data_IF_821988142232
#
_entry.id   IF_821988142232
#
_cell.length_a   1.000
_cell.length_b   1.000
_cell.length_c   1.000
_cell.angle_alpha   90.00
_cell.angle_beta   90.00
_cell.angle_gamma   90.00
#
_symmetry.space_group_name_H-M   'P 1'
#
loop_
_entity.id
_entity.type
_entity.pdbx_description
1 polymer ?
#
# COMPACT_ATOMS: atom_id res chain seq x y z
N UNK A 1 -49.65 18.30 -4.45
CA UNK A 1 -48.79 17.82 -3.33
C UNK A 1 -48.52 18.54 -2.30
N UNK A 2 -48.61 18.59 -1.40
CA UNK A 2 -48.62 19.59 -0.30
C UNK A 2 -46.73 20.08 0.29
N UNK A 3 -46.03 19.66 -0.40
CA UNK A 3 -44.85 20.03 -0.14
C UNK A 3 -44.18 20.79 -1.43
N UNK A 4 -44.98 20.86 -2.82
CA UNK A 4 -44.75 21.20 -3.92
C UNK A 4 -44.80 23.19 -4.25
N UNK A 5 -44.12 23.98 -4.10
CA UNK A 5 -44.49 25.31 -4.20
C UNK A 5 -44.80 25.44 -5.84
N UNK A 6 -44.01 24.60 -6.93
CA UNK A 6 -45.24 25.05 -8.48
C UNK A 6 -44.33 24.24 -9.01
N UNK A 7 -44.77 23.73 -10.36
CA UNK A 7 -44.81 23.10 -11.05
C UNK A 7 -44.46 24.24 -12.64
N UNK A 8 -43.18 23.55 -13.31
CA UNK A 8 -42.96 24.74 -14.69
C UNK A 8 -42.53 23.24 -15.54
N UNK A 9 -43.12 24.00 -16.81
CA UNK A 9 -43.01 22.87 -18.23
C UNK A 9 -41.74 23.98 -18.98
N UNK A 10 -40.36 23.48 -19.29
CA UNK A 10 -40.02 24.15 -19.99
C UNK A 10 -39.32 23.02 -20.84
N UNK A 11 -40.01 23.07 -22.34
CA UNK A 11 -39.23 22.06 -23.50
C UNK A 11 -40.01 20.93 -23.08
N UNK A 12 -39.16 19.78 -22.97
CA UNK A 12 -39.14 18.62 -22.90
C UNK A 12 -39.16 18.08 -21.10
N UNK A 13 -38.82 19.03 -20.77
CA UNK A 13 -38.62 18.84 -18.94
C UNK A 13 -39.92 19.30 -18.27
N UNK A 14 -39.96 18.48 -17.30
CA UNK A 14 -41.26 18.68 -16.21
C UNK A 14 -40.41 19.24 -14.82
N UNK A 15 -40.53 20.53 -14.13
CA UNK A 15 -39.79 20.86 -13.25
C UNK A 15 -40.11 21.08 -12.12
N UNK A 16 -39.92 20.34 -11.02
CA UNK A 16 -40.64 20.55 -9.81
C UNK A 16 -40.09 21.19 -9.03
N UNK A 17 -40.43 22.46 -8.20
CA UNK A 17 -40.32 23.03 -7.20
C UNK A 17 -41.00 22.78 -5.61
N UNK A 18 -39.64 22.63 -5.12
CA UNK A 18 -39.95 22.00 -3.31
C UNK A 18 -40.37 23.57 -2.82
N UNK A 19 -41.25 23.76 -1.67
CA UNK A 19 -41.42 24.45 -0.57
C UNK A 19 -39.96 25.02 -0.32
N UNK A 20 -39.28 26.26 -0.15
CA UNK A 20 -38.06 26.45 0.64
C UNK A 20 -38.46 25.87 2.30
N UNK A 21 -39.71 26.80 2.76
CA UNK A 21 -39.30 26.18 4.31
C UNK A 21 -39.94 24.21 4.72
N UNK A 22 -40.60 23.62 3.47
CA UNK A 22 -40.42 22.30 3.82
C UNK A 22 -39.17 21.64 3.52
N UNK A 23 -38.45 22.07 2.72
CA UNK A 23 -36.59 21.39 2.06
C UNK A 23 -35.71 21.65 3.25
N UNK A 24 -36.09 23.12 3.44
CA UNK A 24 -34.85 23.36 4.65
C UNK A 24 -35.10 22.27 6.07
N UNK A 25 -36.78 22.22 6.39
CA UNK A 25 -36.86 21.60 7.92
C UNK A 25 -36.58 20.19 7.06
N UNK A 26 -36.52 19.76 5.83
CA UNK A 26 -36.45 17.84 5.99
C UNK A 26 -34.83 17.90 6.21
N UNK A 27 -34.25 18.66 5.57
CA UNK A 27 -32.64 18.51 5.56
C UNK A 27 -32.20 18.92 6.37
N UNK A 28 -32.86 19.22 7.46
CA UNK A 28 -32.15 19.64 9.17
C UNK A 28 -32.29 18.40 9.78
N UNK A 29 -33.80 18.18 9.89
CA UNK A 29 -34.64 17.02 10.69
C UNK A 29 -33.57 15.50 10.09
N UNK A 30 -33.41 15.88 8.96
CA UNK A 30 -32.42 14.52 7.84
C UNK A 30 -31.01 14.39 8.98
N UNK A 31 -30.20 15.64 8.69
CA UNK A 31 -28.96 15.79 8.99
C UNK A 31 -28.47 15.72 10.10
N UNK A 32 -29.68 15.70 11.07
CA UNK A 32 -29.13 15.51 12.54
C UNK A 32 -29.24 14.29 12.78
N UNK A 33 -30.10 13.38 12.04
CA UNK A 33 -30.04 12.04 11.95
C UNK A 33 -28.84 11.23 12.18
N UNK A 34 -28.50 10.17 13.54
CA UNK A 34 -27.13 10.04 13.37
C UNK A 34 -26.57 9.49 12.02
N UNK A 35 -26.55 8.41 11.76
CA UNK A 35 -26.75 8.24 10.21
C UNK A 35 -26.97 8.98 8.95
N UNK A 36 -26.99 10.28 9.04
CA UNK A 36 -27.21 11.05 7.75
C UNK A 36 -26.46 10.79 6.49
N UNK A 37 -26.67 10.35 5.76
CA UNK A 37 -25.55 9.96 4.19
C UNK A 37 -25.31 8.39 4.63
N UNK A 38 -25.34 7.93 5.64
CA UNK A 38 -25.60 6.01 5.51
C UNK A 38 -26.58 5.34 4.63
N UNK A 39 -25.94 4.50 4.33
CA UNK A 39 -27.02 3.28 3.43
C UNK A 39 -26.81 1.58 4.05
N UNK A 40 -27.22 1.26 3.39
CA UNK A 40 -27.46 -0.79 3.51
C UNK A 40 -26.35 -0.91 2.41
N UNK A 41 -26.21 -0.46 1.19
CA UNK A 41 -26.03 -0.86 -0.03
C UNK A 41 -24.66 -1.54 0.21
N UNK A 42 -23.72 -1.45 1.31
CA UNK A 42 -23.06 -2.36 1.30
C UNK A 42 -23.22 -3.61 2.55
N UNK A 43 -24.10 -3.90 2.81
CA UNK A 43 -24.84 -5.27 3.17
C UNK A 43 -24.12 -6.38 3.41
N UNK A 44 -23.58 -7.21 4.09
CA UNK A 44 -22.82 -8.19 4.17
C UNK A 44 -21.76 -8.66 3.03
N UNK A 45 -21.18 -7.18 2.26
CA UNK A 45 -20.06 -6.98 1.52
C UNK A 45 -18.77 -6.67 1.98
N UNK A 46 -17.82 -7.02 1.87
CA UNK A 46 -16.60 -6.83 2.21
C UNK A 46 -15.77 -6.22 1.42
N UNK A 47 -14.98 -5.07 1.83
CA UNK A 47 -14.32 -4.16 0.71
C UNK A 47 -12.67 -4.54 1.28
N UNK A 48 -11.63 -4.76 0.42
CA UNK A 48 -10.57 -4.97 1.25
C UNK A 48 -9.55 -3.55 0.97
N UNK A 49 -8.84 -2.77 1.46
CA UNK A 49 -8.36 -1.54 0.67
C UNK A 49 -7.08 -1.44 1.61
N UNK A 50 -5.93 -1.94 0.76
CA UNK A 50 -4.44 -1.85 0.55
C UNK A 50 -3.97 -0.04 0.19
N UNK A 51 -3.42 0.42 1.13
CA UNK A 51 -2.99 1.70 1.22
C UNK A 51 -1.65 1.93 2.31
N UNK A 52 -1.16 3.07 2.40
CA UNK A 52 -0.31 3.76 3.09
C UNK A 52 1.04 3.05 2.68
N UNK A 53 1.49 1.85 3.06
CA UNK A 53 2.04 0.68 2.60
C UNK A 53 3.97 1.69 2.52
N UNK A 54 4.22 2.05 3.62
CA UNK A 54 5.41 2.35 3.75
C UNK A 54 6.48 1.57 3.71
N UNK A 55 7.80 1.57 3.46
CA UNK A 55 9.17 1.32 3.49
C UNK A 55 9.91 0.60 4.92
N UNK A 56 9.69 0.06 5.72
CA UNK A 56 10.19 -0.24 6.62
C UNK A 56 11.74 0.21 6.78
N UNK A 57 12.62 0.95 7.38
CA UNK A 57 13.69 1.82 8.19
C UNK A 57 13.74 2.83 6.94
N UNK A 58 12.48 3.78 6.30
CA UNK A 58 12.79 4.99 6.03
C UNK A 58 11.81 5.85 6.71
N UNK A 59 11.76 6.85 6.68
CA UNK A 59 10.74 8.37 7.06
C UNK A 59 9.74 8.40 6.31
N UNK A 60 8.81 8.55 6.80
CA UNK A 60 7.56 8.48 6.87
C UNK A 60 7.14 10.20 5.58
N UNK A 61 7.48 10.24 4.34
CA UNK A 61 7.30 11.25 3.85
C UNK A 61 5.50 11.82 3.11
N UNK A 62 5.50 12.85 2.90
CA UNK A 62 4.52 13.61 2.19
C UNK A 62 3.88 12.54 0.96
N UNK A 63 4.77 11.80 0.25
CA UNK A 63 4.18 10.70 -0.48
C UNK A 63 3.13 9.83 -0.01
N UNK A 64 3.55 9.36 1.40
CA UNK A 64 3.34 8.72 1.93
C UNK A 64 1.43 8.90 2.53
N UNK A 65 1.57 10.49 2.80
CA UNK A 65 0.60 11.17 3.46
C UNK A 65 -0.46 11.10 1.94
N UNK A 66 -0.42 11.51 1.16
CA UNK A 66 -1.36 11.18 -0.10
C UNK A 66 -1.78 9.95 0.09
N UNK A 67 -1.22 8.50 -0.01
CA UNK A 67 -1.90 7.37 -0.33
C UNK A 67 -2.82 7.53 1.05
N UNK A 68 -2.12 7.56 2.08
CA UNK A 68 -2.67 7.52 3.40
C UNK A 68 -4.02 8.05 3.35
N UNK A 69 -3.85 9.30 3.14
CA UNK A 69 -5.42 9.93 3.26
C UNK A 69 -6.83 9.39 2.40
N UNK A 70 -5.96 9.35 1.09
CA UNK A 70 -6.66 8.86 -0.12
C UNK A 70 -7.67 7.44 0.74
N UNK A 71 -6.58 6.69 1.23
CA UNK A 71 -7.42 5.31 1.39
C UNK A 71 -8.36 5.11 2.62
N UNK A 72 -7.21 6.15 3.97
CA UNK A 72 -8.43 6.46 4.62
C UNK A 72 -9.66 7.43 4.43
N UNK A 73 -9.81 8.15 3.32
CA UNK A 73 -11.43 8.49 2.90
C UNK A 73 -12.14 7.29 2.32
N UNK A 74 -11.63 7.05 1.52
CA UNK A 74 -12.39 5.53 0.65
C UNK A 74 -12.56 4.47 2.21
N UNK A 75 -11.92 4.38 2.95
CA UNK A 75 -12.45 3.97 4.21
C UNK A 75 -13.91 4.16 4.83
N UNK A 76 -13.82 5.36 4.90
CA UNK A 76 -14.69 5.91 6.02
C UNK A 76 -16.17 6.19 5.09
N UNK A 77 -15.87 6.38 3.58
CA UNK A 77 -17.10 6.36 2.40
C UNK A 77 -17.58 4.67 2.47
N UNK A 78 -16.88 3.81 2.15
CA UNK A 78 -17.35 2.33 1.87
C UNK A 78 -18.21 2.09 3.43
N UNK A 79 -17.50 2.40 4.45
CA UNK A 79 -18.03 2.23 6.06
C UNK A 79 -19.28 2.85 6.43
N UNK A 80 -19.51 3.99 5.32
CA UNK A 80 -20.70 4.88 5.68
C UNK A 80 -22.33 4.54 4.54
N UNK A 81 -21.27 3.84 3.90
CA UNK A 81 -22.27 2.94 2.89
C UNK A 81 -22.26 1.62 3.41
N UNK A 82 -22.59 1.24 4.21
CA UNK A 82 -22.99 -0.09 5.07
C UNK A 82 -22.25 -1.35 4.85
N UNK A 83 -20.66 -1.04 3.81
CA UNK A 83 -19.75 -2.35 3.67
C UNK A 83 -18.95 -2.43 5.35
N UNK A 84 -18.52 -3.69 5.25
CA UNK A 84 -17.30 -4.27 6.29
C UNK A 84 -16.15 -3.71 5.32
N UNK A 85 -15.20 -2.90 5.70
CA UNK A 85 -14.21 -2.50 5.21
C UNK A 85 -12.70 -3.07 6.39
N UNK A 86 -12.16 -4.06 5.43
CA UNK A 86 -10.71 -4.51 6.16
C UNK A 86 -9.42 -3.47 5.55
N UNK A 87 -8.71 -2.93 6.47
CA UNK A 87 -7.72 -1.97 6.32
C UNK A 87 -5.99 -3.06 6.29
N UNK A 88 -5.77 -2.53 5.51
CA UNK A 88 -4.25 -3.69 5.11
C UNK A 88 -3.35 -2.21 5.31
N UNK A 89 -2.19 -2.49 5.49
CA UNK A 89 -1.21 -1.77 5.78
C UNK A 89 -0.11 -3.00 4.94
N UNK A 90 0.30 -2.46 3.65
CA UNK A 90 0.97 -3.56 3.16
C UNK A 90 2.88 -3.27 3.00
N UNK A 91 3.12 -3.67 3.94
CA UNK A 91 4.71 -3.05 4.43
C UNK A 91 5.37 -3.81 3.41
N UNK A 92 6.84 -2.39 3.31
CA UNK A 92 7.83 -3.04 2.50
C UNK A 92 8.39 -3.50 3.25
N UNK A 93 8.66 -4.14 4.44
CA UNK A 93 9.77 -4.75 5.09
C UNK A 93 10.28 -6.41 4.91
N UNK A 94 10.71 -6.45 3.42
CA UNK A 94 10.91 -7.45 3.13
C UNK A 94 12.12 -7.11 1.67
N UNK A 95 13.33 -7.93 1.82
CA UNK A 95 14.34 -7.41 0.55
C UNK A 95 15.64 -6.99 0.81
N UNK A 96 16.50 -7.23 -0.31
CA UNK A 96 18.15 -7.13 0.10
C UNK A 96 18.88 -5.83 0.74
N UNK A 97 17.51 -4.82 0.97
CA UNK A 97 17.90 -3.19 1.73
C UNK A 97 18.01 -3.76 3.32
N UNK A 98 17.48 -4.92 3.87
CA UNK A 98 17.85 -5.33 5.14
C UNK A 98 18.76 -5.97 5.40
N UNK A 99 19.50 -6.64 4.52
CA UNK A 99 20.92 -7.05 4.57
C UNK A 99 21.67 -6.36 4.71
N UNK A 100 21.69 -5.10 3.83
CA UNK A 100 22.57 -3.96 3.72
C UNK A 100 22.53 -2.94 5.37
N UNK A 101 21.25 -2.71 5.95
CA UNK A 101 21.03 -2.17 6.92
C UNK A 101 21.70 -2.98 8.00
N UNK A 102 21.42 -4.65 8.23
CA UNK A 102 22.01 -5.44 9.21
C UNK A 102 23.28 -4.79 9.13
N UNK A 103 24.49 -5.25 7.73
CA UNK A 103 25.61 -5.08 8.11
C UNK A 103 25.78 -3.42 8.59
N UNK A 104 25.43 -2.37 7.86
CA UNK A 104 25.89 -0.94 8.54
C UNK A 104 25.39 -0.83 10.14
N UNK A 105 24.40 -1.61 10.28
CA UNK A 105 24.24 -1.89 12.02
C UNK A 105 25.28 -2.73 13.11
N UNK A 106 25.66 -3.57 12.20
CA UNK A 106 26.81 -4.16 12.97
C UNK A 106 28.06 -3.69 12.73
N UNK A 107 28.91 -3.26 11.92
CA UNK A 107 30.17 -2.31 11.16
C UNK A 107 29.76 -0.74 11.90
N UNK A 108 28.98 -0.10 12.34
CA UNK A 108 28.64 1.41 12.93
C UNK A 108 27.34 2.03 13.78
N UNK A 109 26.73 0.82 13.76
CA UNK A 109 25.50 1.52 14.65
C UNK A 109 25.81 1.08 16.21
N UNK A 110 24.99 1.43 17.18
CA UNK A 110 24.68 0.85 18.45
C UNK A 110 23.09 0.97 18.35
N UNK A 111 23.08 -0.10 20.25
CA UNK A 111 21.77 -0.03 20.32
C UNK A 111 21.32 1.20 20.72
N UNK A 112 22.02 1.70 21.80
CA UNK A 112 21.28 3.35 22.51
C UNK A 112 21.05 4.25 21.47
N UNK A 113 22.04 4.40 20.05
CA UNK A 113 21.60 5.52 18.96
C UNK A 113 20.18 5.18 18.36
N UNK A 114 20.22 3.80 17.92
CA UNK A 114 18.85 2.72 17.22
C UNK A 114 17.85 3.55 18.03
N UNK A 115 17.68 2.87 19.51
CA UNK A 115 16.90 3.22 20.50
C UNK A 115 16.38 4.48 20.41
N UNK A 116 17.53 5.44 20.55
CA UNK A 116 17.38 6.86 21.02
C UNK A 116 16.35 7.84 19.91
N UNK A 117 17.21 7.21 18.62
CA UNK A 117 16.97 8.28 17.60
C UNK A 117 15.72 7.37 16.19
N UNK A 118 15.70 6.30 16.41
CA UNK A 118 14.71 5.78 15.72
C UNK A 118 14.71 5.30 14.15
N UNK A 119 14.05 5.68 13.28
CA UNK A 119 14.33 5.46 11.78
C UNK A 119 15.05 6.79 11.35
N UNK A 120 15.59 7.81 11.87
CA UNK A 120 16.45 8.43 11.48
C UNK A 120 18.09 7.95 11.58
N UNK A 121 18.41 7.21 12.96
CA UNK A 121 19.60 6.45 12.66
C UNK A 121 19.52 5.52 11.76
N UNK A 122 18.40 4.60 11.47
CA UNK A 122 18.65 3.49 10.56
C UNK A 122 18.78 4.11 9.11
N UNK A 123 18.48 5.54 9.16
CA UNK A 123 18.43 6.06 7.41
C UNK A 123 20.03 6.63 7.46
N UNK A 124 20.40 6.92 8.59
CA UNK A 124 21.87 7.39 8.73
C UNK A 124 23.11 6.36 8.45
N UNK A 125 22.33 5.00 8.80
CA UNK A 125 23.14 3.87 8.70
C UNK A 125 23.26 3.32 6.86
N UNK A 126 21.82 3.19 6.57
CA UNK A 126 21.62 3.01 4.87
C UNK A 126 22.37 3.51 4.49
N UNK A 127 22.26 5.11 4.83
CA UNK A 127 23.01 6.37 3.76
C UNK A 127 24.63 5.67 3.97
N UNK A 128 25.12 5.72 4.98
CA UNK A 128 26.50 5.41 5.27
C UNK A 128 26.91 3.85 4.54
N UNK A 129 26.54 2.94 4.83
CA UNK A 129 26.05 1.67 3.97
C UNK A 129 26.68 2.22 2.99
N UNK A 130 25.88 2.65 1.89
CA UNK A 130 25.80 3.21 0.33
C UNK A 130 27.48 4.04 -0.43
N UNK A 131 27.55 4.60 1.18
CA UNK A 131 29.03 5.42 0.53
C UNK A 131 30.42 4.56 0.97
N UNK A 132 30.22 3.69 1.70
CA UNK A 132 31.04 2.80 2.53
C UNK A 132 31.61 1.54 0.97
N UNK A 133 30.20 1.14 0.63
CA UNK A 133 29.98 0.13 -0.65
C UNK A 133 30.69 0.76 -1.61
N UNK A 134 30.31 1.77 -2.08
CA UNK A 134 31.20 2.36 -3.18
C UNK A 134 33.07 2.54 -3.28
N UNK A 135 33.32 2.27 -1.77
CA UNK A 135 34.70 2.01 -1.70
C UNK A 135 35.22 0.58 -1.24
N UNK A 136 34.62 -0.32 -1.05
CA UNK A 136 34.55 -1.75 -0.52
C UNK A 136 33.54 -2.33 -1.05
N UNK A 137 33.30 -2.87 -2.36
CA UNK A 137 32.42 -3.92 -2.67
C UNK A 137 32.28 -4.80 -2.47
N UNK A 138 32.96 -5.27 -0.92
CA UNK A 138 32.75 -6.77 -0.31
C UNK A 138 31.69 -6.34 0.41
N UNK A 139 31.32 -5.33 1.08
CA UNK A 139 30.44 -4.83 1.85
C UNK A 139 28.89 -5.80 1.10
N UNK A 140 28.69 -5.79 -0.42
CA UNK A 140 27.99 -5.72 -0.96
C UNK A 140 27.74 -7.07 -1.23
N UNK A 141 28.35 -8.24 -0.72
CA UNK A 141 28.25 -9.64 -1.11
C UNK A 141 28.14 -9.71 0.69
N UNK A 142 28.29 -8.90 1.83
CA UNK A 142 28.29 -9.13 2.73
C UNK A 142 26.32 -9.48 3.26
N UNK A 143 26.13 -8.07 2.83
CA UNK A 143 24.77 -7.74 2.89
C UNK A 143 24.06 -8.57 2.04
N UNK A 144 24.44 -9.30 0.93
CA UNK A 144 23.73 -10.07 0.85
C UNK A 144 23.49 -11.37 1.16
N UNK A 145 24.74 -11.80 1.96
CA UNK A 145 24.77 -12.96 2.49
C UNK A 145 23.54 -12.77 4.19
N UNK A 146 23.74 -11.64 4.29
CA UNK A 146 22.93 -11.54 5.55
C UNK A 146 21.52 -11.32 4.90
N UNK A 147 21.05 -10.84 3.96
CA UNK A 147 19.53 -11.37 3.27
C UNK A 147 19.37 -13.03 3.14
N UNK A 148 20.48 -13.44 2.74
CA UNK A 148 20.23 -14.95 2.90
C UNK A 148 19.81 -15.37 3.86
N UNK A 149 20.85 -14.98 4.73
CA UNK A 149 20.28 -15.67 6.32
C UNK A 149 19.28 -15.52 6.74
N UNK A 150 18.87 -14.01 6.57
CA UNK A 150 17.24 -13.96 7.19
C UNK A 150 15.85 -14.51 6.11
N UNK A 151 16.42 -15.29 4.82
CA UNK A 151 15.68 -15.83 3.93
C UNK A 151 15.30 -17.79 4.34
N UNK A 152 16.94 -17.86 4.94
CA UNK A 152 16.92 -19.28 5.88
C UNK A 152 16.35 -19.76 6.99
N UNK A 153 16.06 -18.24 7.38
CA UNK A 153 15.55 -18.36 8.83
C UNK A 153 16.26 -18.32 10.04
N UNK A 154 17.60 -17.67 9.82
CA UNK A 154 18.88 -17.17 11.19
C UNK A 154 18.30 -16.46 11.92
N UNK A 155 18.08 -17.09 13.44
CA UNK A 155 17.33 -16.71 14.35
C UNK A 155 18.23 -14.82 14.64
N UNK A 156 19.24 -15.01 14.58
CA UNK A 156 20.09 -13.32 14.81
C UNK A 156 19.47 -12.35 13.48
N UNK A 157 19.89 -12.60 12.33
CA UNK A 157 18.87 -11.76 11.14
C UNK A 157 17.68 -11.59 10.97
N UNK A 158 16.76 -12.45 11.77
CA UNK A 158 15.55 -12.44 11.92
C UNK A 158 14.70 -11.61 12.74
N UNK A 159 16.00 -11.39 14.37
CA UNK A 159 15.44 -10.65 15.08
C UNK A 159 16.11 -9.25 14.98
N UNK A 160 16.96 -9.20 14.39
CA UNK A 160 17.76 -7.90 14.20
C UNK A 160 16.65 -6.86 13.24
N UNK A 161 16.21 -7.72 11.81
CA UNK A 161 15.27 -7.33 10.98
C UNK A 161 14.16 -6.52 12.06
N UNK A 162 13.43 -7.93 12.82
CA UNK A 162 12.13 -7.42 13.26
C UNK A 162 12.27 -6.46 14.03
N UNK A 163 13.29 -6.23 15.16
CA UNK A 163 13.49 -4.86 15.86
C UNK A 163 13.59 -3.60 15.12
N UNK A 164 14.15 -3.66 13.91
CA UNK A 164 14.00 -2.33 13.02
C UNK A 164 12.73 -2.28 12.41
N UNK A 165 12.36 -3.43 12.41
CA UNK A 165 10.49 -3.44 11.94
C UNK A 165 10.04 -2.81 12.98
N UNK A 166 9.80 -2.97 14.25
CA UNK A 166 8.84 -2.67 14.99
C UNK A 166 9.67 -1.18 15.43
N UNK A 167 10.48 -0.75 15.74
CA UNK A 167 11.25 0.76 15.49
C UNK A 167 10.45 1.88 14.20
N UNK A 168 10.26 1.49 13.12
CA UNK A 168 9.39 1.81 12.22
C UNK A 168 8.25 1.91 12.09
N UNK A 169 7.63 0.99 12.96
CA UNK A 169 5.91 0.94 13.00
C UNK A 169 5.63 2.35 14.24
N UNK A 170 6.65 1.92 15.52
CA UNK A 170 6.26 2.79 16.19
C UNK A 170 6.69 4.01 15.49
N UNK A 171 7.24 4.99 14.74
CA UNK A 171 7.05 6.05 14.03
C UNK A 171 5.97 6.20 13.43
N UNK A 172 5.74 5.16 12.65
CA UNK A 172 4.94 5.44 11.47
C UNK A 172 3.75 5.84 12.43
N UNK A 173 3.07 4.71 13.66
CA UNK A 173 2.13 5.17 14.00
C UNK A 173 2.24 6.79 14.85
N UNK A 174 2.76 7.31 14.95
CA UNK A 174 2.72 8.39 15.20
C UNK A 174 1.86 9.25 14.17
N UNK A 175 2.17 9.47 13.42
CA UNK A 175 1.77 10.23 12.25
C UNK A 175 0.25 9.74 12.11
N UNK A 176 -0.07 8.61 11.73
CA UNK A 176 -1.21 7.82 11.96
C UNK A 176 -2.05 8.37 13.55
N UNK A 177 -1.37 8.40 14.58
CA UNK A 177 -2.04 8.57 15.48
C UNK A 177 -2.82 10.41 15.32
N UNK A 178 -1.88 11.34 15.13
CA UNK A 178 -2.03 12.67 14.20
C UNK A 178 -3.22 12.69 13.30
N UNK A 179 -2.94 11.67 12.44
CA UNK A 179 -4.52 11.62 11.09
C UNK A 179 -6.17 10.91 11.91
N UNK A 180 -5.49 11.01 13.47
CA UNK A 180 -6.70 10.12 13.65
C UNK A 180 -7.29 8.51 13.12
N UNK A 181 -6.02 8.23 12.87
CA UNK A 181 -6.34 6.63 12.29
C UNK A 181 -5.63 5.38 12.41
N UNK A 182 -5.99 3.92 12.19
CA UNK A 182 -5.35 2.81 12.08
C UNK A 182 -5.30 1.90 11.05
N UNK A 183 -4.73 1.15 11.15
CA UNK A 183 -4.95 0.05 10.17
C UNK A 183 -5.72 -1.88 11.10
N UNK A 184 -6.97 -2.41 10.43
CA UNK A 184 -6.84 -3.36 11.20
C UNK A 184 -5.75 -4.65 10.71
N UNK A 185 -4.73 -4.56 9.84
CA UNK A 185 -3.54 -5.53 9.62
C UNK A 185 -2.25 -4.74 8.86
N UNK A 186 -1.59 -5.24 9.88
CA UNK A 186 0.16 -4.85 9.00
C UNK A 186 0.20 -5.86 8.66
N UNK A 187 0.33 -6.09 7.02
CA UNK A 187 0.94 -7.47 6.49
C UNK A 187 2.04 -7.09 5.80
N UNK A 188 2.83 -6.71 5.41
CA UNK A 188 4.12 -6.78 4.90
C UNK A 188 4.62 -7.89 3.76
N UNK A 189 5.52 -7.38 2.85
CA UNK A 189 6.02 -8.29 1.98
C UNK A 189 6.33 -9.64 2.84
N UNK A 190 7.12 -9.43 4.14
CA UNK A 190 7.80 -10.55 4.85
C UNK A 190 6.37 -11.48 5.04
N UNK A 191 5.06 -11.46 5.05
CA UNK A 191 3.93 -12.41 5.46
C UNK A 191 4.04 -13.33 4.41
N UNK A 192 4.14 -12.88 3.20
CA UNK A 192 3.69 -13.49 1.39
C UNK A 192 4.73 -14.62 0.87
N UNK A 193 6.50 -13.95 2.15
CA UNK A 193 6.99 -15.05 1.01
C UNK A 193 6.91 -16.76 0.86
N UNK A 194 6.57 -17.31 2.28
CA UNK A 194 6.20 -18.59 1.99
C UNK A 194 4.86 -18.59 1.33
N UNK A 195 3.93 -18.15 1.02
CA UNK A 195 3.02 -18.21 0.17
C UNK A 195 2.98 -18.02 -1.23
N UNK A 196 4.65 -17.98 -1.78
CA UNK A 196 4.91 -17.50 -3.01
C UNK A 196 5.28 -18.67 -3.64
N UNK A 197 5.61 -19.61 -3.42
CA UNK A 197 5.60 -21.02 -3.79
C UNK A 197 4.51 -21.65 -4.53
N UNK A 198 3.17 -21.75 -3.44
CA UNK A 198 1.97 -21.87 -4.42
C UNK A 198 1.59 -21.25 -5.45
N UNK A 199 1.58 -20.12 -5.04
CA UNK A 199 1.49 -19.26 -6.83
C UNK A 199 2.04 -19.92 -7.79
N UNK A 200 3.59 -19.84 -7.28
CA UNK A 200 4.49 -20.42 -8.87
C UNK A 200 3.87 -22.00 -9.14
N UNK A 201 3.06 -22.74 -8.18
CA UNK A 201 2.94 -24.12 -8.94
C UNK A 201 1.58 -23.65 -8.85
N UNK A 202 0.66 -22.86 -9.00
CA UNK A 202 -0.43 -22.87 -9.93
C UNK A 202 -0.32 -22.51 -11.61
N UNK A 203 0.82 -21.64 -11.53
CA UNK A 203 0.71 -20.78 -12.34
C UNK A 203 1.82 -21.94 -13.47
N UNK A 204 2.41 -22.79 -12.80
CA UNK A 204 2.56 -23.69 -13.37
C UNK A 204 2.06 -25.12 -14.00
N UNK A 205 1.08 -25.55 -12.73
CA UNK A 205 -0.35 -26.58 -13.25
C UNK A 205 -1.29 -25.80 -14.41
N UNK A 206 -1.05 -24.66 -14.54
CA UNK A 206 -2.04 -24.20 -15.43
C UNK A 206 -1.49 -23.67 -17.04
N UNK A 207 -0.32 -23.94 -17.01
CA UNK A 207 1.04 -23.87 -18.35
C UNK A 207 0.74 -22.83 -18.50
N UNK A 208 1.04 -21.49 -17.81
CA UNK A 208 0.91 -19.96 -18.06
C UNK A 208 2.75 -19.67 -18.05
N UNK A 209 3.55 -20.50 -17.25
CA UNK A 209 4.85 -20.01 -17.33
C UNK A 209 5.45 -20.31 -18.21
N UNK A 210 6.40 -19.50 -18.48
CA UNK A 210 7.71 -19.26 -19.96
C UNK A 210 8.86 -18.64 -19.29
N UNK A 211 10.14 -19.70 -19.88
CA UNK A 211 11.20 -19.48 -19.37
C UNK A 211 11.55 -17.66 -20.72
N UNK A 212 11.87 -16.86 -20.00
CA UNK A 212 12.68 -15.72 -21.46
C UNK A 212 13.78 -15.45 -19.91
N UNK A 213 15.15 -15.29 -21.25
CA UNK A 213 16.49 -14.86 -20.24
C UNK A 213 16.93 -15.37 -18.95
N UNK A 214 16.39 -16.48 -19.07
CA UNK A 214 16.54 -17.54 -17.56
C UNK A 214 15.53 -16.94 -16.46
N UNK A 215 14.65 -16.08 -16.44
CA UNK A 215 13.74 -15.69 -15.97
C UNK A 215 12.07 -16.49 -16.08
N UNK A 216 11.60 -16.85 -15.19
CA UNK A 216 10.22 -17.38 -15.61
C UNK A 216 9.55 -16.22 -15.31
N UNK A 217 8.13 -16.27 -16.47
CA UNK A 217 7.43 -15.14 -16.65
C UNK A 217 5.70 -15.64 -17.32
N UNK A 218 5.09 -14.84 -17.42
CA UNK A 218 3.36 -15.14 -17.75
C UNK A 218 4.00 -14.46 -18.87
N UNK A 219 3.60 -14.64 -20.26
CA UNK A 219 3.71 -13.66 -21.78
C UNK A 219 2.03 -12.98 -21.47
N UNK A 220 2.28 -11.50 -21.45
CA UNK A 220 0.60 -10.74 -21.61
C UNK A 220 0.37 -10.14 -23.11
N UNK A 221 1.86 -10.59 -24.32
CA UNK A 221 1.43 -10.19 -25.49
C UNK A 221 0.07 -10.04 -25.87
N UNK A 222 -1.17 -10.97 -26.11
CA UNK A 222 -2.37 -11.20 -26.22
C UNK A 222 -2.61 -9.99 -25.63
N UNK A 223 -2.55 -9.20 -24.97
CA UNK A 223 -3.53 -7.89 -23.87
C UNK A 223 -2.22 -7.19 -24.13
N UNK A 224 -1.76 -6.59 -25.47
CA UNK A 224 -0.82 -5.53 -25.45
C UNK A 224 0.11 -5.34 -24.01
N UNK A 225 0.27 -5.68 -23.37
CA UNK A 225 1.07 -5.75 -22.19
C UNK A 225 2.76 -6.62 -22.25
N UNK A 226 3.52 -5.93 -21.80
CA UNK A 226 5.26 -6.42 -21.40
C UNK A 226 4.44 -8.10 -20.17
N UNK A 227 5.53 -8.38 -20.23
CA UNK A 227 5.40 -9.98 -19.74
C UNK A 227 5.79 -9.71 -18.21
N UNK A 228 4.46 -10.33 -17.29
CA UNK A 228 4.88 -10.39 -16.01
C UNK A 228 5.98 -11.38 -15.26
N UNK A 229 6.94 -10.66 -14.93
CA UNK A 229 8.02 -11.61 -14.31
C UNK A 229 7.51 -12.04 -13.65
N UNK A 230 7.73 -13.49 -13.01
CA UNK A 230 7.12 -14.28 -11.74
C UNK A 230 8.33 -14.38 -10.82
N UNK A 231 9.54 -15.12 -11.57
CA UNK A 231 10.62 -15.38 -10.46
C UNK A 231 11.58 -14.79 -11.31
N UNK A 232 13.23 -14.51 -11.01
CA UNK A 232 14.31 -13.99 -11.09
C UNK A 232 15.00 -15.54 -11.57
N UNK A 233 16.52 -14.99 -12.46
CA UNK A 233 17.06 -16.79 -12.73
C UNK A 233 17.59 -17.63 -11.60
N UNK A 234 17.72 -16.23 -10.29
CA UNK A 234 17.79 -17.35 -9.47
C UNK A 234 17.01 -17.93 -8.58
N UNK A 235 15.56 -18.55 -9.37
CA UNK A 235 14.79 -18.40 -8.60
C UNK A 235 14.08 -17.97 -7.55
N UNK A 236 14.55 -17.72 -7.16
CA UNK A 236 13.76 -15.78 -6.09
C UNK A 236 12.67 -15.53 -6.40
N UNK A 237 11.58 -15.21 -5.84
CA UNK A 237 10.26 -14.37 -6.32
C UNK A 237 10.54 -12.91 -5.93
N UNK A 238 9.32 -12.77 -6.77
CA UNK A 238 9.76 -10.85 -7.05
C UNK A 238 8.37 -9.99 -6.27
N UNK A 239 7.97 -8.71 -6.69
CA UNK A 239 7.24 -7.78 -6.12
C UNK A 239 5.56 -8.56 -6.91
N UNK A 240 5.92 -9.29 -8.14
CA UNK A 240 4.27 -9.58 -8.73
C UNK A 240 4.17 -10.63 -7.52
N UNK A 241 4.70 -11.55 -7.72
CA UNK A 241 4.47 -12.82 -6.82
C UNK A 241 4.35 -12.51 -5.51
N UNK A 242 4.46 -11.88 -5.13
CA UNK A 242 4.10 -11.42 -3.40
C UNK A 242 2.96 -11.12 -3.70
N UNK A 243 2.75 -10.37 -4.30
CA UNK A 243 1.47 -9.61 -4.74
C UNK A 243 -0.24 -10.13 -5.01
N UNK A 244 1.10 -11.41 -6.24
CA UNK A 244 -0.25 -12.36 -6.44
C UNK A 244 -0.80 -13.14 -4.82
N UNK A 245 0.26 -13.86 -4.29
CA UNK A 245 0.08 -14.18 -3.19
C UNK A 245 -0.93 -13.40 -2.05
N UNK A 246 -0.45 -12.42 -2.23
CA UNK A 246 -1.27 -11.13 -1.29
C UNK A 246 -2.76 -11.08 -1.60
N UNK A 247 -2.92 -11.49 -2.72
CA UNK A 247 -4.33 -11.20 -3.66
C UNK A 247 -4.89 -12.56 -3.11
N UNK A 248 -4.41 -14.04 -3.41
CA UNK A 248 -4.99 -15.08 -2.91
C UNK A 248 -5.10 -15.55 -1.49
N UNK A 249 -4.44 -15.09 -0.96
CA UNK A 249 -4.40 -15.08 0.44
C UNK A 249 -5.93 -14.06 1.12
N UNK A 250 -5.67 -12.66 0.53
CA UNK A 250 -6.80 -11.80 0.93
C UNK A 250 -8.17 -12.50 0.44
N UNK A 251 -8.67 -12.97 -0.89
CA UNK A 251 -9.28 -13.37 -1.22
C UNK A 251 -10.10 -14.57 -0.27
N UNK A 252 -9.14 -15.36 -0.14
CA UNK A 252 -9.65 -16.83 0.65
C UNK A 252 -9.93 -16.78 2.24
N UNK A 253 -8.72 -15.16 3.01
CA UNK A 253 -9.19 -15.46 3.93
C UNK A 253 -10.17 -13.71 4.31
N UNK A 254 -10.52 -13.10 3.50
CA UNK A 254 -11.89 -11.96 3.87
C UNK A 254 -12.81 -11.99 2.66
N UNK A 255 -12.66 -12.98 2.29
CA UNK A 255 -14.05 -13.07 0.81
C UNK A 255 -14.26 -11.63 0.69
N UNK A 256 -13.42 -11.36 -0.14
CA UNK A 256 -13.97 -9.45 -0.48
C UNK A 256 -14.35 -9.50 -1.58
N UNK A 257 -15.99 -8.37 -1.49
CA UNK A 257 -16.46 -8.41 -2.87
C UNK A 257 -15.64 -7.74 -4.23
N UNK A 258 -14.26 -6.72 -2.82
CA UNK A 258 -13.72 -5.26 -4.41
C UNK A 258 -12.08 -5.73 -2.60
N UNK A 259 -11.33 -5.66 -3.36
CA UNK A 259 -10.33 -4.75 -3.36
C UNK A 259 -9.27 -4.02 -3.63
N UNK A 260 -9.03 -2.85 -3.10
CA UNK A 260 -8.32 -1.81 -3.63
C UNK A 260 -7.29 -1.66 -3.46
N UNK A 261 -6.38 -1.06 -4.20
CA UNK A 261 -4.93 -0.51 -4.50
C UNK A 261 -4.92 0.88 -4.71
N UNK A 262 -4.63 1.36 -3.20
CA UNK A 262 -4.51 2.92 -3.31
C UNK A 262 -2.35 3.41 -3.50
N UNK A 263 -1.74 3.13 -4.57
CA UNK A 263 -0.73 3.75 -4.78
C UNK A 263 -0.24 4.65 -6.14
N UNK A 264 0.99 4.98 -6.11
CA UNK A 264 1.06 5.94 -7.46
C UNK A 264 0.95 5.24 -8.64
N UNK A 265 0.33 6.30 -9.71
CA UNK A 265 0.13 5.80 -11.08
C UNK A 265 1.29 5.43 -11.86
N UNK A 266 2.17 5.38 -11.46
CA UNK A 266 3.41 4.61 -11.92
C UNK A 266 3.84 2.96 -11.79
N UNK A 267 2.62 2.63 -10.75
CA UNK A 267 2.36 1.14 -10.98
C UNK A 267 1.11 0.66 -11.58
N UNK A 268 0.89 1.71 -12.23
CA UNK A 268 -0.43 1.26 -13.23
C UNK A 268 -0.53 0.13 -13.99
N UNK A 269 0.78 -0.05 -14.66
CA UNK A 269 1.55 -1.63 -15.61
C UNK A 269 1.38 -2.82 -14.38
N UNK A 270 2.30 -2.77 -13.78
CA UNK A 270 2.28 -3.81 -12.52
C UNK A 270 1.08 -4.13 -12.36
N UNK A 271 -0.10 -3.48 -11.49
CA UNK A 271 -1.40 -3.98 -11.17
C UNK A 271 -2.08 -4.63 -12.28
N UNK A 272 -1.78 -4.15 -13.44
CA UNK A 272 -2.77 -4.70 -14.47
C UNK A 272 -2.35 -6.07 -15.41
N UNK A 273 -0.70 -6.24 -15.05
CA UNK A 273 -0.21 -7.39 -15.39
C UNK A 273 -0.48 -8.63 -13.92
N UNK A 274 -0.18 -7.95 -12.82
CA UNK A 274 -0.84 -8.98 -11.73
C UNK A 274 -2.36 -9.38 -11.82
N UNK A 275 -3.20 -8.31 -12.13
CA UNK A 275 -4.50 -8.27 -12.35
C UNK A 275 -5.22 -9.64 -13.44
N UNK A 276 -4.33 -8.87 -14.24
CA UNK A 276 -4.29 -10.16 -15.52
C UNK A 276 -3.92 -11.38 -15.58
N UNK A 277 -2.99 -11.52 -14.58
CA UNK A 277 -2.43 -12.90 -14.17
C UNK A 277 -3.06 -13.91 -13.58
N UNK A 278 -4.30 -13.18 -12.40
CA UNK A 278 -5.31 -13.84 -11.40
C UNK A 278 -6.35 -14.27 -12.59
N UNK A 279 -6.80 -13.28 -13.76
CA UNK A 279 -7.70 -13.82 -14.31
C UNK A 279 -7.57 -14.87 -15.17
N UNK A 280 -6.33 -15.06 -15.67
CA UNK A 280 -5.94 -15.97 -16.52
C UNK A 280 -5.39 -17.76 -15.77
N UNK A 281 -5.54 -17.29 -14.35
CA UNK A 281 -5.58 -18.59 -13.23
C UNK A 281 -7.15 -18.90 -13.47
N UNK A 282 -7.98 -18.10 -14.19
CA UNK A 282 -9.12 -18.94 -14.26
C UNK A 282 -10.38 -18.58 -12.98
N UNK A 283 -9.45 -17.19 -12.38
CA UNK A 283 -10.25 -16.42 -11.26
C UNK A 283 -10.80 -14.96 -12.18
N UNK A 284 -12.43 -15.37 -12.86
CA UNK A 284 -13.28 -14.32 -13.24
C UNK A 284 -13.49 -13.43 -12.47
N UNK A 285 -13.43 -13.50 -11.38
CA UNK A 285 -13.80 -12.29 -10.35
C UNK A 285 -13.07 -11.06 -9.89
N UNK A 286 -11.83 -11.54 -10.59
CA UNK A 286 -10.75 -10.61 -10.73
C UNK A 286 -11.28 -9.56 -11.62
N UNK A 287 -11.57 -9.64 -12.36
CA UNK A 287 -11.99 -8.36 -13.36
C UNK A 287 -13.21 -7.27 -12.55
N UNK A 288 -14.14 -7.82 -12.07
CA UNK A 288 -14.77 -6.77 -11.14
C UNK A 288 -14.29 -6.32 -9.86
N UNK A 289 -13.92 -7.45 -9.09
CA UNK A 289 -12.85 -7.13 -7.64
C UNK A 289 -12.00 -6.67 -7.80
N UNK A 290 -10.81 -6.30 -8.18
CA UNK A 290 -9.72 -5.90 -8.54
C UNK A 290 -9.22 -4.52 -8.83
N UNK A 291 -9.35 -3.97 -8.27
CA UNK A 291 -9.20 -2.22 -8.62
C UNK A 291 -7.88 -1.80 -8.41
N UNK A 292 -7.10 -0.90 -8.88
CA UNK A 292 -5.90 -0.10 -8.46
C UNK A 292 -6.84 1.67 -8.80
N UNK A 293 -6.26 2.39 -8.02
CA UNK A 293 -6.62 3.49 -7.13
C UNK A 293 -5.03 4.63 -7.81
N UNK A 294 -5.29 4.69 -8.81
CA UNK A 294 -3.62 5.46 -8.74
C UNK A 294 -3.77 6.73 -8.50
N UNK A 295 -2.74 7.34 -8.27
CA UNK A 295 -2.68 9.10 -7.74
C UNK A 295 -1.18 9.85 -8.16
N UNK A 296 -1.20 10.41 -8.60
CA UNK A 296 -0.47 11.69 -9.04
C UNK A 296 0.86 11.54 -7.90
N UNK A 297 2.21 11.75 -8.35
CA UNK A 297 3.32 11.91 -7.64
C UNK A 297 2.80 13.32 -6.86
N UNK A 298 3.76 13.29 -5.66
CA UNK A 298 3.85 14.74 -4.68
C UNK A 298 5.31 15.35 -5.77
N UNK A 299 5.27 16.28 -6.41
CA UNK A 299 6.79 16.75 -6.12
C UNK A 299 6.75 18.57 -5.38
N UNK A 300 7.84 18.15 -5.21
CA UNK A 300 8.53 20.05 -5.22
C UNK A 300 9.43 20.95 -6.12
N UNK A 301 8.46 22.21 -6.41
CA UNK A 301 9.02 22.96 -7.65
C UNK A 301 9.72 22.18 -8.96
N UNK A 302 8.71 21.14 -9.03
CA UNK A 302 8.61 20.20 -10.54
C UNK A 302 9.67 19.34 -10.62
N UNK A 303 10.27 18.85 -9.10
CA UNK A 303 11.35 17.87 -8.97
C UNK A 303 10.44 17.30 -7.89
N UNK A 304 11.15 15.56 -8.28
CA UNK A 304 10.36 14.10 -7.98
C UNK A 304 11.25 14.23 -6.68
N UNK A 305 10.36 14.35 -5.27
CA UNK A 305 10.76 13.68 -3.73
C UNK A 305 11.23 12.62 -4.05
N UNK A 306 12.84 12.36 -3.35
CA UNK A 306 13.53 11.08 -3.53
C UNK A 306 14.26 10.95 -1.91
N UNK A 307 14.83 10.24 -1.46
CA UNK A 307 15.35 9.80 0.00
C UNK A 307 16.44 10.11 -0.71
N UNK A 308 17.04 9.74 -1.80
CA UNK A 308 18.50 10.04 -2.01
C UNK A 308 19.37 11.19 -2.29
N UNK A 309 18.28 12.11 -2.31
CA UNK A 309 18.81 13.19 -2.45
C UNK A 309 18.89 14.76 -1.16
N UNK A 310 18.41 14.13 -0.67
CA UNK A 310 18.26 14.88 1.19
C UNK A 310 17.11 15.56 0.85
N UNK A 311 16.46 15.76 -0.45
CA UNK A 311 15.28 16.66 -0.52
C UNK A 311 14.13 15.49 -0.05
N UNK A 312 13.78 15.42 1.55
CA UNK A 312 12.69 14.86 1.88
C UNK A 312 11.74 16.12 2.73
N UNK A 313 10.69 15.75 2.29
CA UNK A 313 9.50 16.82 3.70
C UNK A 313 8.68 15.77 4.55
N UNK A 314 9.30 15.74 5.28
CA UNK A 314 8.10 15.01 6.41
C UNK A 314 6.88 15.10 6.49
N UNK A 315 6.37 13.75 6.53
CA UNK A 315 4.93 14.24 6.64
C UNK A 315 4.46 14.95 7.89
N UNK A 316 4.72 14.60 9.29
CA UNK A 316 4.76 15.04 10.07
C UNK A 316 5.21 17.01 10.46
N UNK A 317 6.25 17.20 9.96
CA UNK A 317 6.26 18.74 9.53
C UNK A 317 5.07 19.17 8.76
N UNK A 318 4.58 18.88 7.81
CA UNK A 318 3.45 19.25 7.46
C UNK A 318 2.19 19.24 7.99
N UNK A 319 2.29 18.22 8.82
CA UNK A 319 0.67 18.15 9.62
C UNK A 319 1.07 19.31 10.90
N UNK A 320 2.04 19.41 11.93
CA UNK A 320 2.41 20.11 12.32
C UNK A 320 2.56 21.88 11.94
N UNK A 321 2.69 22.02 10.59
CA UNK A 321 2.75 23.39 10.26
C UNK A 321 1.03 23.49 9.97
N UNK A 322 0.49 22.75 9.36
CA UNK A 322 -0.92 22.54 8.90
C UNK A 322 -2.05 22.98 10.46
N UNK A 323 -1.76 22.55 11.33
CA UNK A 323 -2.30 22.52 12.80
C UNK A 323 -2.26 24.16 12.97
N UNK A 324 -0.67 24.60 12.98
CA UNK A 324 -0.19 26.28 13.67
C UNK A 324 -0.51 26.89 13.04
N UNK A 325 -0.94 26.96 11.73
CA UNK A 325 -1.51 27.54 10.57
C UNK A 325 -3.23 27.48 10.53
N UNK A 326 -3.77 26.85 11.57
CA UNK A 326 -5.15 26.68 11.80
C UNK A 326 -5.53 27.37 13.06
N UNK A 327 -4.74 28.21 13.81
CA UNK A 327 -5.17 28.47 15.10
C UNK A 327 -4.72 29.86 14.90
#
# INVERSE_FOLDING_TARGET
>A
VDFLDKIDVQGAYLNFFVKKDIFVQTMIESALKDNFGGSDEGADKVICIDYSSPNVAKNFHVGHLRTTIIGNSLYKIYSKLGYKVIRINHLGDWGTQFGKLIVAYKNWGTKEAVEKDGVAELMRLYVKFHEEADKNPELVDEARAWFSKMEHGDEEALSIWQWFKDISLVEYKRTYDLLGMDFDYYLGESFYRDKCQEVVDQLKKANLLKESEGAMIVDLSDYDMAPCIITKKDGSSIYATRDLAAIFYRKNTYHFTKCLYVTGQEQKLHFAQVFKVVELLGNDWAKDSLVHIPYGLVSLEGAKLSTRSGNIIYAEDILHDAIEKSF
#
